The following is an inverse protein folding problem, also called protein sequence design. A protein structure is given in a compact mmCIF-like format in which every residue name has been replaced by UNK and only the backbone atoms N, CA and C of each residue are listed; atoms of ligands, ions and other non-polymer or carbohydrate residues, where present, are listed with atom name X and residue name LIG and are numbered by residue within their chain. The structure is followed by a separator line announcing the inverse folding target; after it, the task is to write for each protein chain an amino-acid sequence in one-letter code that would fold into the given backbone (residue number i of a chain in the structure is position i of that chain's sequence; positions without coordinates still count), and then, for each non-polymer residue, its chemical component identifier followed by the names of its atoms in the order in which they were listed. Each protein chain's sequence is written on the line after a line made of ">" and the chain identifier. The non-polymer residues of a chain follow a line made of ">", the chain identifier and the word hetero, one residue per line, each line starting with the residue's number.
data_IF_637662194892
#
_entry.id   IF_637662194892
#
_cell.length_a   1.000
_cell.length_b   1.000
_cell.length_c   1.000
_cell.angle_alpha   90.00
_cell.angle_beta   90.00
_cell.angle_gamma   90.00
#
_symmetry.space_group_name_H-M   'P 1'
#
loop_
_entity.id
_entity.type
_entity.pdbx_description
1 polymer ?
#
# COMPACT_ATOMS: atom_id res chain seq x y z
N UNK A 1 -12.60 -6.11 9.06
CA UNK A 1 -11.37 -6.57 8.70
C UNK A 1 -10.82 -5.27 7.11
N UNK A 2 -12.15 -4.80 6.53
CA UNK A 2 -11.69 -3.40 5.57
C UNK A 2 -10.66 -2.43 6.01
N UNK A 3 -11.11 -2.32 7.10
CA UNK A 3 -10.24 -0.86 8.06
C UNK A 3 -8.92 -1.29 7.75
N UNK A 4 -8.72 -2.63 8.00
CA UNK A 4 -7.13 -3.27 8.18
C UNK A 4 -6.55 -3.51 7.04
N UNK A 5 -7.39 -3.84 6.05
CA UNK A 5 -6.27 -3.65 4.36
C UNK A 5 -6.07 -2.52 3.87
N UNK A 6 -7.09 -1.47 4.37
CA UNK A 6 -6.72 -0.10 4.37
C UNK A 6 -5.51 0.54 4.57
N UNK A 7 -5.48 0.42 5.95
CA UNK A 7 -4.51 0.72 7.01
C UNK A 7 -3.08 0.12 7.03
N UNK A 8 -3.07 -1.49 6.45
CA UNK A 8 -2.17 -2.14 6.48
C UNK A 8 -1.26 -1.75 4.83
N UNK A 9 -2.07 -1.50 3.89
CA UNK A 9 -1.52 -0.96 2.65
C UNK A 9 -0.94 -0.04 2.46
N UNK A 10 -1.83 1.44 3.28
CA UNK A 10 -0.88 2.41 3.72
C UNK A 10 0.04 2.71 4.11
N UNK A 11 0.46 1.65 5.45
CA UNK A 11 1.88 1.51 6.20
C UNK A 11 2.41 1.06 5.27
N UNK A 12 2.57 0.09 3.97
CA UNK A 12 3.47 -0.26 3.23
C UNK A 12 3.78 0.87 2.31
N UNK A 13 2.53 1.36 1.70
CA UNK A 13 3.05 2.92 1.16
C UNK A 13 4.05 3.72 1.51
N UNK A 14 4.32 4.04 2.88
CA UNK A 14 4.65 4.91 4.03
C UNK A 14 6.25 4.25 4.26
N UNK A 15 6.34 2.49 4.07
CA UNK A 15 7.93 1.84 4.15
C UNK A 15 8.01 2.52 2.78
N UNK A 16 7.49 2.08 2.05
CA UNK A 16 7.92 2.04 0.33
C UNK A 16 8.53 3.52 0.11
N UNK A 17 8.05 4.39 0.71
CA UNK A 17 8.44 6.41 0.68
C UNK A 17 9.67 6.13 1.36
N UNK A 18 10.10 5.04 2.86
CA UNK A 18 10.88 5.38 3.61
C UNK A 18 12.24 4.34 2.91
N UNK A 19 11.98 3.26 2.35
CA UNK A 19 13.22 3.14 1.44
C UNK A 19 13.92 3.71 0.38
N UNK A 20 12.64 4.75 -0.45
CA UNK A 20 13.30 5.61 -1.16
C UNK A 20 14.08 6.82 -0.64
N UNK A 21 13.62 7.30 0.65
CA UNK A 21 14.31 8.25 1.78
C UNK A 21 15.88 7.43 1.98
N UNK A 22 15.69 6.13 2.19
CA UNK A 22 17.34 5.64 3.04
C UNK A 22 17.72 5.48 1.59
N UNK A 23 17.36 5.38 0.32
CA UNK A 23 18.32 5.10 -0.73
C UNK A 23 18.98 6.77 -0.82
N UNK A 24 18.59 7.94 -0.74
CA UNK A 24 19.43 8.74 -0.88
C UNK A 24 20.44 9.44 0.16
N UNK A 25 20.52 8.58 1.16
CA UNK A 25 21.78 8.30 2.19
C UNK A 25 23.09 7.46 1.72
N UNK A 26 22.26 6.32 0.76
CA UNK A 26 23.68 5.61 0.37
C UNK A 26 23.54 5.12 -1.03
N UNK A 27 24.84 5.29 -1.46
CA UNK A 27 24.54 5.46 -3.05
C UNK A 27 25.05 4.32 -4.11
N UNK A 28 25.69 3.44 -2.86
CA UNK A 28 25.86 2.40 -3.20
C UNK A 28 24.89 1.36 -3.05
N UNK A 29 23.66 1.34 -2.44
CA UNK A 29 22.95 0.51 -2.07
C UNK A 29 21.64 1.42 -2.72
N UNK A 30 21.64 2.07 -3.71
CA UNK A 30 20.40 3.09 -4.43
C UNK A 30 19.79 2.08 -4.88
N UNK A 31 20.09 0.70 -5.83
CA UNK A 31 19.51 -0.16 -6.48
C UNK A 31 18.60 -0.94 -5.92
N UNK A 32 18.81 -1.33 -4.67
CA UNK A 32 18.65 -2.07 -3.81
C UNK A 32 17.46 -1.38 -3.06
N UNK A 33 17.58 0.09 -2.43
CA UNK A 33 16.32 0.78 -1.85
C UNK A 33 15.40 1.04 -3.06
N UNK A 34 15.74 1.62 -4.39
CA UNK A 34 14.87 1.85 -5.59
C UNK A 34 14.29 0.88 -5.91
N UNK A 35 14.56 -0.80 -5.92
CA UNK A 35 13.49 -1.96 -6.24
C UNK A 35 12.75 -2.48 -5.27
N UNK A 36 13.53 -2.35 -3.68
CA UNK A 36 12.73 -2.47 -2.21
C UNK A 36 11.71 -1.28 -2.05
N UNK A 37 11.66 0.06 -2.47
CA UNK A 37 10.74 0.98 -2.10
C UNK A 37 9.61 0.58 -3.46
N UNK A 38 9.99 0.40 -4.61
CA UNK A 38 8.97 0.53 -5.66
C UNK A 38 8.42 -1.40 -5.21
N UNK A 39 8.71 -2.09 -4.36
CA UNK A 39 8.13 -3.55 -4.81
C UNK A 39 7.32 -3.32 -3.47
N UNK A 40 7.58 -2.41 -2.12
CA UNK A 40 6.59 -1.66 -1.16
C UNK A 40 5.82 -0.73 -1.69
N UNK A 41 5.84 -0.03 -2.66
CA UNK A 41 4.63 0.50 -2.77
C UNK A 41 3.74 -0.09 -4.21
N UNK A 42 3.71 -0.88 -4.68
CA UNK A 42 3.61 -2.28 -5.54
C UNK A 42 2.30 -2.60 -4.69
N UNK A 43 2.83 -3.55 -3.51
CA UNK A 43 2.31 -4.28 -2.39
C UNK A 43 1.35 -3.23 -1.92
N UNK A 44 1.62 -2.25 -1.39
CA UNK A 44 1.11 -1.01 -0.38
C UNK A 44 0.21 -0.85 -1.05
N UNK A 45 -0.08 -0.49 -2.35
CA UNK A 45 -1.03 -0.10 -3.75
C UNK A 45 -2.10 -1.46 -3.60
N UNK A 46 -1.64 -2.49 -3.95
CA UNK A 46 -2.47 -3.41 -4.02
C UNK A 46 -3.64 -3.96 -2.80
N UNK A 47 -2.81 -3.81 -2.05
CA UNK A 47 -3.40 -4.30 -0.74
C UNK A 47 -4.55 -3.20 -0.07
N UNK A 48 -4.41 -1.66 -0.49
CA UNK A 48 -4.93 -0.59 0.21
C UNK A 48 -6.33 -0.58 -0.95
N UNK A 49 -6.08 -1.05 -2.45
CA UNK A 49 -6.92 -1.22 -3.65
C UNK A 49 -7.99 -1.79 -3.36
N UNK A 50 -6.98 -3.38 -2.91
CA UNK A 50 -8.17 -4.69 -2.17
C UNK A 50 -9.05 -3.62 -1.26
N UNK A 51 -8.47 -3.55 -0.08
CA UNK A 51 -9.28 -2.98 1.21
C UNK A 51 -10.38 -2.05 0.52
N UNK A 52 -9.92 -0.66 -0.11
CA UNK A 52 -11.21 -0.31 -0.92
C UNK A 52 -12.00 -0.47 -1.94
N UNK A 53 -12.19 -1.43 -2.89
CA UNK A 53 -12.77 -2.47 -3.30
C UNK A 53 -13.92 -3.16 -2.22
N UNK A 54 -13.14 -3.95 -1.32
CA UNK A 54 -13.79 -4.62 -0.67
C UNK A 54 -15.08 -3.91 0.09
N UNK A 55 -14.57 -2.82 0.50
CA UNK A 55 -15.22 -1.59 1.37
C UNK A 55 -15.97 -1.30 0.47
N UNK A 56 -16.37 -0.85 -0.77
CA UNK A 56 -17.13 -0.16 -1.93
C UNK A 56 -18.24 -1.57 -1.91
N UNK A 57 -17.77 -2.70 -2.30
CA UNK A 57 -18.93 -3.53 -2.53
C UNK A 57 -19.70 -4.19 -1.28
N UNK A 58 -19.08 -3.77 -0.05
CA UNK A 58 -20.01 -4.14 1.19
C UNK A 58 -21.04 -2.99 1.32
N UNK A 59 -20.39 -1.75 0.71
CA UNK A 59 -21.52 -0.62 0.60
C UNK A 59 -22.53 -0.40 -0.19
N UNK A 60 -22.08 -1.34 -1.46
CA UNK A 60 -23.23 -1.69 -2.56
C UNK A 60 -24.27 -2.85 -2.25
N UNK A 61 -23.82 -4.00 -1.08
CA UNK A 61 -24.57 -4.57 -1.34
C UNK A 61 -25.46 -4.12 -0.19
N UNK A 62 -25.45 -3.55 0.56
CA UNK A 62 -26.01 -2.78 2.00
C UNK A 62 -26.91 -1.48 1.28
N UNK A 63 -26.89 -0.98 0.61
CA UNK A 63 -28.30 -0.20 -0.50
C UNK A 63 -28.87 -1.26 -0.83
N UNK A 64 -28.25 -2.21 -2.12
CA UNK A 64 -28.99 -3.23 -2.32
C UNK A 64 -30.38 -3.79 -1.76
N UNK A 65 -30.18 -3.92 -0.31
CA UNK A 65 -31.06 -4.71 1.10
C UNK A 65 -32.19 -3.25 1.65
N UNK A 66 -31.83 -2.14 0.79
CA UNK A 66 -32.87 -0.88 1.41
C UNK A 66 -33.99 -0.60 0.65
#
# INVERSE_FOLDING_TARGET
>A
MDKMLIGSGTALLGLGAGFFAAGAFDPNLISAFQTGGVLWLVIGGITAGLGLKARKTKIAKLDAMR
#
